data_IF_301885775489
#
_entry.id   IF_301885775489
#
_cell.length_a   1.000
_cell.length_b   1.000
_cell.length_c   1.000
_cell.angle_alpha   90.00
_cell.angle_beta   90.00
_cell.angle_gamma   90.00
#
_symmetry.space_group_name_H-M   'P 1'
#
loop_
_entity.id
_entity.type
_entity.pdbx_description
1 polymer ?
#
# COMPACT_ATOMS: atom_id res chain seq x y z
N UNK A 1 3.92 25.01 -4.47
CA UNK A 1 4.20 24.90 -3.43
C UNK A 1 4.43 23.26 -2.73
N UNK A 2 3.89 22.30 -3.97
CA UNK A 2 4.38 20.85 -3.60
C UNK A 2 5.73 20.48 -3.55
N UNK A 3 6.56 20.98 -4.22
CA UNK A 3 7.94 20.60 -4.26
C UNK A 3 8.67 21.40 -2.89
N UNK A 4 8.07 23.06 -2.61
CA UNK A 4 8.34 23.51 -1.35
C UNK A 4 8.39 21.99 -0.05
N UNK A 5 6.85 21.69 0.06
CA UNK A 5 6.65 21.29 1.38
C UNK A 5 7.43 19.94 1.25
N UNK A 6 7.73 19.18 0.48
CA UNK A 6 8.21 18.26 -0.06
C UNK A 6 9.78 18.27 1.21
N UNK A 7 10.62 19.30 0.83
CA UNK A 7 11.76 19.93 0.91
C UNK A 7 12.16 20.08 2.32
N UNK A 8 10.40 20.40 2.56
CA UNK A 8 10.99 20.75 4.47
C UNK A 8 10.20 19.33 5.47
N UNK A 9 9.71 18.81 4.76
CA UNK A 9 9.07 17.40 5.64
C UNK A 9 10.00 16.37 5.47
N UNK A 10 10.47 16.17 4.35
CA UNK A 10 11.55 15.01 4.47
C UNK A 10 12.56 15.35 5.48
N UNK A 11 13.58 16.15 5.80
CA UNK A 11 14.36 16.22 6.27
C UNK A 11 13.85 16.23 8.10
N UNK A 12 12.65 16.93 8.17
CA UNK A 12 12.18 17.20 9.41
C UNK A 12 11.91 15.91 9.83
N UNK A 13 10.91 14.60 8.82
CA UNK A 13 10.93 13.33 9.55
C UNK A 13 12.09 12.87 9.64
N UNK A 14 12.97 12.69 8.97
CA UNK A 14 14.52 12.35 9.33
C UNK A 14 15.41 11.88 10.56
N UNK A 15 14.89 13.94 11.12
CA UNK A 15 15.21 14.07 12.35
C UNK A 15 14.47 13.73 13.62
N UNK A 16 13.50 13.94 13.39
CA UNK A 16 12.74 13.19 14.37
C UNK A 16 12.91 11.51 14.75
N UNK A 17 13.27 10.85 13.02
CA UNK A 17 13.36 9.00 13.79
C UNK A 17 14.87 9.40 14.34
N UNK A 18 15.77 10.04 13.89
CA UNK A 18 17.11 9.88 13.97
C UNK A 18 17.17 9.97 15.70
N UNK A 19 16.42 10.84 16.30
CA UNK A 19 16.26 11.74 17.42
C UNK A 19 15.54 10.40 18.64
N UNK A 20 14.33 9.80 17.89
CA UNK A 20 13.88 8.56 18.39
C UNK A 20 15.00 7.49 18.65
N UNK A 21 15.91 7.01 17.60
CA UNK A 21 16.45 6.04 17.46
C UNK A 21 17.04 6.39 18.47
N UNK A 22 18.00 7.54 19.06
CA UNK A 22 18.81 8.01 19.51
C UNK A 22 18.52 7.76 21.13
N UNK A 23 17.50 8.23 21.34
CA UNK A 23 16.41 8.17 22.76
C UNK A 23 16.50 6.40 23.06
N UNK A 24 15.89 5.44 22.11
CA UNK A 24 16.17 4.56 22.47
C UNK A 24 17.11 3.64 22.61
N UNK A 25 18.64 3.78 21.56
CA UNK A 25 19.64 3.13 22.03
C UNK A 25 20.03 3.79 23.50
N UNK A 26 20.11 5.20 23.79
CA UNK A 26 20.46 5.70 25.42
C UNK A 26 19.82 4.94 26.40
N UNK A 27 18.74 4.52 26.40
CA UNK A 27 17.92 3.88 27.74
C UNK A 27 17.56 2.65 27.68
N UNK A 28 17.52 1.79 26.15
CA UNK A 28 17.46 0.33 25.89
C UNK A 28 19.07 -0.47 26.01
N UNK A 29 19.21 -1.03 26.46
CA UNK A 29 20.37 -2.12 25.89
C UNK A 29 20.49 -3.23 24.71
N UNK A 30 20.88 -3.12 24.06
CA UNK A 30 21.31 -4.03 22.27
C UNK A 30 20.66 -5.32 22.60
N UNK A 31 20.76 -6.16 23.64
CA UNK A 31 20.19 -7.31 23.69
C UNK A 31 18.99 -7.29 23.95
N UNK A 32 18.10 -6.76 24.85
CA UNK A 32 16.71 -6.61 24.83
C UNK A 32 16.09 -5.88 24.06
N UNK A 33 16.56 -4.96 22.85
CA UNK A 33 15.95 -4.50 22.02
C UNK A 33 15.82 -5.99 20.54
N UNK A 34 16.86 -6.24 20.69
CA UNK A 34 16.46 -7.80 19.97
C UNK A 34 15.61 -9.12 19.92
N UNK A 35 15.67 -8.63 21.57
CA UNK A 35 14.46 -10.39 22.20
C UNK A 35 12.94 -9.51 21.67
N UNK A 36 13.02 -8.06 22.17
CA UNK A 36 11.50 -7.58 22.75
C UNK A 36 11.09 -7.19 20.75
N UNK A 37 9.85 -7.45 20.73
CA UNK A 37 9.28 -6.52 19.37
C UNK A 37 8.79 -5.72 19.79
N UNK A 38 8.39 -5.01 21.28
CA UNK A 38 7.44 -3.87 21.26
C UNK A 38 8.50 -3.05 22.16
N UNK A 39 10.47 -2.73 21.35
CA UNK A 39 10.81 -1.71 21.63
C UNK A 39 10.45 -0.78 22.87
N UNK A 40 9.28 0.20 22.05
CA UNK A 40 8.65 1.29 22.67
C UNK A 40 8.10 1.03 23.86
N UNK A 41 7.04 -0.41 24.45
CA UNK A 41 7.01 -0.27 25.42
C UNK A 41 7.82 -0.72 26.50
N UNK A 42 8.97 -1.40 26.46
CA UNK A 42 10.28 -1.83 27.44
C UNK A 42 11.31 -0.25 27.71
N UNK A 43 10.95 0.55 26.52
CA UNK A 43 11.46 2.18 26.83
C UNK A 43 10.32 2.91 28.12
N UNK A 44 8.92 2.58 27.43
CA UNK A 44 8.58 3.31 28.89
C UNK A 44 8.39 2.72 30.14
N UNK A 45 8.84 1.45 30.49
CA UNK A 45 8.85 0.73 31.47
C UNK A 45 10.14 1.09 32.32
N UNK A 46 11.21 1.55 31.49
CA UNK A 46 12.54 1.92 31.74
C UNK A 46 12.54 3.67 32.78
N UNK A 47 11.94 4.21 31.47
CA UNK A 47 11.96 5.50 32.27
C UNK A 47 10.93 6.37 33.03
N UNK A 48 9.69 5.23 32.79
CA UNK A 48 8.17 6.09 34.02
C UNK A 48 7.57 4.95 34.24
N UNK A 49 8.53 4.42 35.59
CA UNK A 49 8.40 3.66 36.54
C UNK A 49 6.63 3.61 37.09
N UNK A 50 5.93 4.72 36.99
CA UNK A 50 4.54 5.13 37.24
C UNK A 50 3.36 5.71 36.17
N UNK A 51 4.21 5.67 34.85
CA UNK A 51 3.20 6.20 33.79
C UNK A 51 3.50 4.64 32.83
N UNK A 52 4.44 4.06 32.74
CA UNK A 52 4.58 3.14 31.90
C UNK A 52 3.05 2.78 31.03
N UNK A 53 2.03 2.81 31.07
CA UNK A 53 0.45 2.28 30.24
C UNK A 53 -0.08 3.43 29.45
N UNK A 54 1.17 4.38 29.89
CA UNK A 54 0.49 5.70 28.53
C UNK A 54 1.03 4.99 27.26
N UNK A 55 2.76 4.66 27.56
CA UNK A 55 2.96 4.88 26.31
C UNK A 55 2.56 3.68 25.04
N UNK A 56 1.86 2.25 25.89
CA UNK A 56 1.10 1.59 24.80
C UNK A 56 -0.08 1.68 24.09
N UNK A 57 -0.75 2.71 25.06
CA UNK A 57 -1.89 3.43 24.57
C UNK A 57 -1.82 4.25 23.73
N UNK A 58 -0.57 5.45 23.74
CA UNK A 58 -0.49 6.26 22.53
C UNK A 58 -0.02 5.29 21.29
N UNK A 59 0.98 4.38 21.35
CA UNK A 59 1.24 3.31 20.08
C UNK A 59 0.31 2.97 19.60
N UNK A 60 -0.84 2.26 20.25
CA UNK A 60 -1.51 1.34 19.99
C UNK A 60 -2.79 2.49 19.37
N UNK A 61 -3.25 3.94 20.13
CA UNK A 61 -3.93 4.96 19.06
C UNK A 61 -3.16 4.99 17.46
N UNK A 62 -1.83 5.17 17.73
CA UNK A 62 -0.99 5.75 16.18
C UNK A 62 -1.41 4.38 15.13
N UNK A 63 -0.90 3.54 15.56
CA UNK A 63 -1.48 2.07 15.12
C UNK A 63 -2.50 2.10 14.19
N UNK A 64 -3.76 2.20 15.32
CA UNK A 64 -5.42 2.45 14.81
C UNK A 64 -5.68 3.62 13.80
N UNK A 65 -4.79 4.68 13.97
CA UNK A 65 -4.82 6.17 13.36
C UNK A 65 -4.59 5.08 11.55
N UNK A 66 -3.04 4.70 11.62
CA UNK A 66 -2.49 4.66 10.31
C UNK A 66 -3.05 3.35 9.76
N UNK A 67 -4.00 2.35 10.19
CA UNK A 67 -4.92 0.81 9.80
C UNK A 67 -5.87 1.88 9.08
N UNK A 68 -6.59 2.57 9.53
CA UNK A 68 -7.80 3.38 9.31
C UNK A 68 -7.60 4.44 7.83
N UNK A 69 -6.33 5.16 8.00
CA UNK A 69 -5.47 5.88 6.71
C UNK A 69 -5.47 4.88 5.52
N UNK A 70 -5.09 4.03 6.11
CA UNK A 70 -4.44 2.92 4.89
C UNK A 70 -5.79 2.34 3.96
N UNK A 71 -7.15 2.10 5.03
CA UNK A 71 -8.64 1.75 4.79
C UNK A 71 -8.75 2.49 3.92
N UNK A 72 -9.08 3.73 3.83
CA UNK A 72 -9.14 5.16 2.93
C UNK A 72 -8.75 5.06 1.57
N UNK A 73 -7.41 4.73 1.63
CA UNK A 73 -6.26 4.97 0.66
C UNK A 73 -6.95 3.79 -0.10
N UNK A 74 -7.15 2.21 0.30
CA UNK A 74 -7.38 1.22 -0.27
C UNK A 74 -8.75 1.13 -1.09
N UNK A 75 -9.63 1.58 -0.43
CA UNK A 75 -11.11 1.62 -0.87
C UNK A 75 -10.98 2.59 -1.84
N UNK A 76 -10.38 3.79 -2.03
CA UNK A 76 -10.50 4.61 -3.39
C UNK A 76 -9.66 3.91 -4.69
N UNK A 77 -8.27 3.25 -4.27
CA UNK A 77 -7.92 3.16 -5.14
C UNK A 77 -8.73 1.57 -5.96
N UNK A 78 -9.59 0.90 -5.07
CA UNK A 78 -10.14 -0.36 -5.68
C UNK A 78 -11.07 0.64 -6.64
N UNK A 79 -12.31 1.66 -6.02
CA UNK A 79 -13.18 2.36 -6.77
C UNK A 79 -12.74 2.76 -8.15
N UNK A 80 -11.48 3.12 -8.35
CA UNK A 80 -10.81 3.80 -9.52
C UNK A 80 -10.60 2.85 -10.30
N UNK A 81 -9.77 2.34 -9.72
CA UNK A 81 -9.72 0.65 -10.86
C UNK A 81 -10.64 -0.12 -11.37
N UNK A 82 -11.72 -0.07 -10.53
CA UNK A 82 -13.30 -0.69 -11.13
C UNK A 82 -13.58 0.87 -12.16
N UNK A 83 -13.90 1.81 -12.61
CA UNK A 83 -14.45 2.84 -13.00
C UNK A 83 -13.51 2.78 -14.02
N UNK A 84 -12.02 2.52 -14.21
CA UNK A 84 -11.25 2.27 -15.03
C UNK A 84 -11.13 0.88 -15.77
N UNK A 85 -12.27 0.07 -15.92
CA UNK A 85 -13.04 -1.25 -15.99
C UNK A 85 -11.28 -2.14 -15.66
N UNK A 86 -10.28 -1.96 -14.96
CA UNK A 86 -9.60 -2.78 -14.87
C UNK A 86 -10.26 -3.84 -13.51
N UNK A 87 -10.99 -3.82 -12.77
CA UNK A 87 -11.89 -4.40 -11.63
C UNK A 87 -13.15 -5.07 -11.73
N UNK A 88 -13.68 -5.71 -11.50
CA UNK A 88 -15.04 -5.79 -11.61
C UNK A 88 -15.91 -4.83 -11.09
N UNK A 89 -17.08 -4.73 -11.49
CA UNK A 89 -17.95 -3.59 -11.24
C UNK A 89 -18.92 -4.06 -9.87
N UNK A 90 -18.30 -5.10 -9.26
CA UNK A 90 -18.41 -5.09 -7.73
C UNK A 90 -17.57 -3.99 -7.20
N UNK A 91 -16.76 -3.83 -7.43
CA UNK A 91 -15.85 -3.05 -6.80
C UNK A 91 -16.04 -1.49 -6.44
N UNK A 92 -16.80 -0.92 -7.61
CA UNK A 92 -17.58 -0.17 -7.63
C UNK A 92 -18.71 0.35 -7.35
N UNK A 93 -19.30 -0.44 -6.40
CA UNK A 93 -20.47 -0.43 -5.19
C UNK A 93 -20.21 0.60 -4.05
N UNK A 94 -21.31 1.70 -4.24
CA UNK A 94 -20.93 2.42 -3.15
C UNK A 94 -22.40 2.16 -2.24
N UNK A 95 -22.79 2.40 -0.90
CA UNK A 95 -23.42 2.34 -0.02
C UNK A 95 -24.54 3.67 -0.14
N UNK A 96 -25.91 4.00 -0.59
CA UNK A 96 -26.57 4.77 -0.30
C UNK A 96 -26.73 6.27 0.17
N UNK A 97 -26.63 5.53 1.72
CA UNK A 97 -26.82 6.25 2.71
C UNK A 97 -25.54 7.02 2.82
N UNK A 98 -24.16 6.57 2.94
CA UNK A 98 -22.84 7.10 3.49
C UNK A 98 -22.03 6.60 2.36
N UNK A 99 -22.25 6.46 1.35
CA UNK A 99 -21.71 6.89 0.26
C UNK A 99 -19.76 6.09 0.50
N UNK A 100 -20.07 5.02 1.52
CA UNK A 100 -19.07 3.97 1.38
C UNK A 100 -18.73 3.00 0.93
N UNK A 101 -17.61 2.02 0.00
CA UNK A 101 -17.61 1.40 -0.53
C UNK A 101 -17.18 -0.11 0.55
N UNK A 102 -18.32 -0.19 0.19
CA UNK A 102 -18.52 -1.37 2.03
C UNK A 102 -17.68 -2.91 0.98
N UNK A 103 -18.49 -3.45 0.03
CA UNK A 103 -17.26 -4.22 -1.06
C UNK A 103 -16.17 -4.27 -0.85
N UNK A 104 -15.52 -3.14 -1.69
CA UNK A 104 -14.02 -3.09 -1.18
C UNK A 104 -13.20 -3.11 0.31
N UNK A 105 -13.90 -3.09 1.09
CA UNK A 105 -13.31 -2.73 2.57
C UNK A 105 -13.59 -4.03 3.22
N UNK A 106 -14.78 -4.85 2.71
CA UNK A 106 -14.72 -6.41 3.28
C UNK A 106 -13.65 -7.00 2.47
N UNK A 107 -13.35 -6.93 1.02
CA UNK A 107 -12.20 -7.55 0.50
C UNK A 107 -11.20 -7.48 1.20
N UNK A 108 -10.76 -6.11 1.52
CA UNK A 108 -9.31 -5.32 2.14
C UNK A 108 -9.15 -6.07 3.59
N UNK A 109 -10.29 -6.56 4.33
CA UNK A 109 -10.18 -6.85 5.39
C UNK A 109 -10.17 -8.56 5.28
N UNK A 110 -10.58 -9.10 4.56
CA UNK A 110 -10.55 -10.29 4.04
C UNK A 110 -9.00 -10.51 3.76
N UNK A 111 -8.76 -10.35 3.03
CA UNK A 111 -7.01 -10.32 2.61
C UNK A 111 -5.75 -9.61 3.74
N UNK A 112 -6.41 -8.69 4.64
CA UNK A 112 -6.22 -8.49 5.85
C UNK A 112 -5.92 -9.46 6.37
N UNK A 113 -7.03 -10.27 7.16
CA UNK A 113 -6.85 -11.17 8.16
C UNK A 113 -7.03 -12.49 7.79
N UNK A 114 -6.19 -12.86 6.48
CA UNK A 114 -5.53 -13.77 5.39
C UNK A 114 -3.97 -13.81 6.04
N UNK A 115 -3.71 -12.51 5.54
CA UNK A 115 -1.83 -12.14 5.80
C UNK A 115 -1.33 -12.24 7.06
N UNK A 116 -2.35 -12.25 7.77
CA UNK A 116 -2.50 -12.21 9.40
C UNK A 116 -2.39 -13.82 10.23
N UNK A 117 -2.38 -15.16 9.24
CA UNK A 117 -2.05 -15.77 9.62
C UNK A 117 -0.52 -16.56 9.00
N UNK A 118 0.07 -15.34 8.99
CA UNK A 118 1.85 -15.79 8.83
C UNK A 118 2.41 -15.21 10.15
N UNK A 119 2.95 -16.48 10.61
CA UNK A 119 3.63 -16.26 11.88
C UNK A 119 4.84 -15.41 12.10
N UNK A 120 5.30 -15.15 11.07
CA UNK A 120 6.69 -13.81 11.11
C UNK A 120 6.50 -12.14 10.61
N UNK A 121 5.98 -11.19 11.12
CA UNK A 121 5.88 -9.94 11.13
C UNK A 121 7.15 -9.20 9.67
N UNK A 122 8.40 -10.00 9.90
CA UNK A 122 9.46 -9.71 9.50
C UNK A 122 9.20 -9.91 8.28
N UNK A 123 9.10 -11.10 8.13
CA UNK A 123 8.89 -12.21 6.96
C UNK A 123 7.63 -11.13 5.74
N UNK A 124 6.92 -11.07 5.97
CA UNK A 124 5.67 -10.15 5.83
C UNK A 124 5.96 -8.40 5.33
N UNK A 125 7.12 -7.93 6.32
CA UNK A 125 7.71 -6.79 5.74
C UNK A 125 8.42 -6.79 4.35
N UNK A 126 9.18 -7.84 4.38
CA UNK A 126 10.16 -8.21 3.54
C UNK A 126 9.24 -8.63 2.00
N UNK A 127 7.98 -9.61 2.55
CA UNK A 127 7.45 -9.97 0.62
C UNK A 127 6.92 -8.13 0.31
N UNK A 128 6.13 -7.80 1.20
CA UNK A 128 5.74 -6.03 1.17
C UNK A 128 6.56 -5.51 0.47
N UNK A 129 7.79 -4.94 1.18
CA UNK A 129 8.95 -4.03 0.84
C UNK A 129 9.72 -4.69 -0.64
N UNK A 130 9.65 -6.08 -0.96
CA UNK A 130 10.27 -6.60 -2.07
C UNK A 130 9.24 -5.95 -3.40
N UNK A 131 8.22 -6.41 -3.46
CA UNK A 131 7.11 -5.86 -3.86
C UNK A 131 6.71 -4.08 -4.02
N UNK A 132 6.87 -3.88 -3.75
CA UNK A 132 6.83 -1.91 -3.63
C UNK A 132 8.16 -1.69 -3.96
N UNK A 133 9.32 -1.87 -4.03
CA UNK A 133 10.31 -1.59 -4.63
C UNK A 133 10.23 -1.81 -5.83
N UNK A 134 9.98 -2.77 -6.14
CA UNK A 134 9.58 -3.44 -7.76
C UNK A 134 8.38 -2.71 -8.44
N UNK A 135 7.84 -2.09 -7.90
CA UNK A 135 6.71 -1.13 -8.54
C UNK A 135 7.10 0.49 -8.12
N UNK A 136 7.73 0.70 -7.53
CA UNK A 136 8.32 2.15 -7.18
C UNK A 136 9.30 2.54 -8.66
N UNK A 137 10.16 0.95 -8.56
CA UNK A 137 11.45 0.77 -9.49
C UNK A 137 10.72 1.29 -10.77
N UNK A 138 9.57 0.16 -11.00
CA UNK A 138 8.93 0.29 -12.79
C UNK A 138 8.76 1.85 -12.63
N UNK A 139 7.61 2.42 -11.79
CA UNK A 139 7.21 3.97 -11.87
C UNK A 139 8.32 4.81 -12.15
N UNK A 140 9.54 5.06 -12.12
CA UNK A 140 10.82 5.67 -11.96
C UNK A 140 11.32 5.24 -13.64
N UNK A 141 11.37 4.08 -13.98
CA UNK A 141 11.53 3.58 -15.12
C UNK A 141 10.51 4.60 -16.14
N UNK A 142 9.20 4.19 -15.66
CA UNK A 142 8.41 4.98 -16.84
C UNK A 142 8.32 6.68 -16.28
N UNK A 143 8.93 7.00 -15.85
CA UNK A 143 8.66 8.52 -15.48
C UNK A 143 10.26 8.80 -16.56
N UNK A 144 11.28 8.17 -16.29
CA UNK A 144 12.94 8.18 -17.25
C UNK A 144 12.12 8.06 -19.06
N UNK A 145 11.24 6.43 -19.30
CA UNK A 145 11.01 6.61 -20.42
C UNK A 145 10.32 7.33 -20.87
N UNK A 146 9.07 8.25 -20.68
CA UNK A 146 8.24 9.48 -20.79
C UNK A 146 9.22 10.47 -21.11
N UNK A 147 10.20 10.47 -20.13
CA UNK A 147 11.22 11.82 -20.60
C UNK A 147 12.10 11.66 -21.80
N UNK A 148 12.12 10.12 -22.44
CA UNK A 148 12.17 10.40 -24.08
C UNK A 148 11.38 10.31 -25.24
N UNK A 149 10.43 9.70 -25.22
CA UNK A 149 9.40 9.33 -25.55
C UNK A 149 8.30 10.87 -26.08
N UNK A 150 8.27 11.42 -25.17
CA UNK A 150 7.01 12.57 -25.17
C UNK A 150 7.75 13.72 -24.57
N UNK A 151 8.70 14.42 -25.32
CA UNK A 151 9.68 15.59 -24.04
C UNK A 151 8.86 16.91 -24.44
N UNK A 152 7.61 16.91 -25.24
CA UNK A 152 7.18 18.49 -25.48
C UNK A 152 6.23 18.51 -24.42
N UNK A 153 5.95 17.39 -23.67
CA UNK A 153 4.75 17.84 -22.75
C UNK A 153 4.89 18.84 -21.61
N UNK A 154 4.06 19.86 -21.28
CA UNK A 154 4.54 21.09 -20.27
C UNK A 154 4.30 20.58 -18.71
N UNK A 155 5.73 20.42 -18.58
CA UNK A 155 6.31 19.69 -17.11
C UNK A 155 6.64 21.06 -16.24
N UNK A 156 4.93 21.06 -15.72
CA UNK A 156 5.18 22.15 -14.58
C UNK A 156 6.71 21.97 -13.55
N UNK A 157 7.14 20.85 -12.97
CA UNK A 157 8.03 20.63 -12.02
C UNK A 157 9.10 19.82 -12.58
N UNK A 158 10.37 19.83 -12.51
CA UNK A 158 11.60 19.79 -13.46
C UNK A 158 13.05 19.51 -12.38
N UNK A 159 13.18 18.16 -12.23
CA UNK A 159 14.01 17.92 -11.44
C UNK A 159 15.04 17.48 -12.39
N UNK A 160 16.41 17.71 -11.42
CA UNK A 160 17.78 17.38 -12.56
C UNK A 160 17.58 15.58 -12.66
N UNK A 161 18.24 15.25 -13.61
CA UNK A 161 17.74 13.56 -14.21
C UNK A 161 18.92 12.81 -13.53
N UNK A 162 19.82 13.11 -12.86
CA UNK A 162 20.85 12.87 -12.12
C UNK A 162 19.97 12.07 -10.82
N UNK A 163 19.02 12.73 -10.28
CA UNK A 163 18.55 12.13 -8.98
C UNK A 163 17.36 10.76 -9.18
N UNK A 164 16.80 10.62 -10.25
CA UNK A 164 15.78 9.58 -10.42
C UNK A 164 16.93 8.31 -10.64
N UNK A 165 18.54 8.74 -11.35
CA UNK A 165 19.36 7.90 -11.55
C UNK A 165 19.62 7.31 -10.27
N UNK A 166 20.11 8.08 -10.00
CA UNK A 166 20.33 7.62 -8.36
C UNK A 166 19.18 6.86 -7.62
N UNK A 167 18.56 7.04 -7.83
CA UNK A 167 17.36 6.46 -6.83
C UNK A 167 17.15 4.50 -7.75
N UNK A 168 17.42 5.03 -8.74
CA UNK A 168 17.25 3.91 -9.46
C UNK A 168 18.19 2.89 -9.41
N UNK A 169 19.67 3.18 -8.84
CA UNK A 169 20.49 2.46 -8.39
C UNK A 169 20.17 2.57 -6.98
N UNK A 170 19.92 2.93 -6.06
CA UNK A 170 19.44 2.67 -5.06
C UNK A 170 18.37 1.50 -4.85
N UNK A 171 17.41 1.21 -5.96
CA UNK A 171 16.50 0.66 -5.82
C UNK A 171 17.21 -0.87 -6.25
N UNK A 172 17.37 -0.62 -7.47
CA UNK A 172 18.56 -1.94 -7.52
C UNK A 172 19.20 -2.83 -6.85
N UNK A 173 20.22 -1.74 -5.94
CA UNK A 173 21.03 -2.44 -5.05
C UNK A 173 19.68 -2.97 -3.91
N UNK A 174 18.37 -2.29 -3.35
CA UNK A 174 17.39 -2.77 -2.09
C UNK A 174 16.39 -3.87 -3.02
N UNK A 175 16.44 -4.13 -4.18
CA UNK A 175 16.12 -5.27 -4.48
C UNK A 175 16.92 -6.50 -5.00
N UNK A 176 18.33 -6.32 -5.34
CA UNK A 176 19.40 -7.57 -5.30
C UNK A 176 19.72 -8.08 -3.88
N UNK A 177 20.10 -7.37 -3.26
CA UNK A 177 20.69 -7.52 -1.81
C UNK A 177 19.76 -8.91 -1.36
N UNK A 178 18.49 -8.41 -0.81
CA UNK A 178 17.30 -9.59 -0.44
C UNK A 178 17.49 -10.36 -1.26
N UNK A 179 17.52 -10.37 -2.75
CA UNK A 179 17.19 -11.59 -3.67
C UNK A 179 18.35 -12.78 -3.22
N UNK A 180 19.46 -11.93 -2.63
CA UNK A 180 20.57 -13.12 -2.13
C UNK A 180 20.34 -13.57 -0.98
N UNK A 181 20.20 -12.57 -0.15
CA UNK A 181 20.69 -13.14 1.53
C UNK A 181 18.71 -14.47 1.31
N UNK A 182 18.10 -14.21 1.12
CA UNK A 182 16.44 -14.61 1.51
C UNK A 182 16.06 -14.67 0.25
N UNK A 183 16.67 -15.68 -0.78
CA UNK A 183 15.92 -15.92 -1.98
C UNK A 183 14.16 -16.40 -2.20
N UNK A 184 14.26 -17.00 -0.62
CA UNK A 184 12.32 -17.62 -0.93
C UNK A 184 11.47 -16.70 -0.49
N UNK A 185 11.87 -15.37 0.52
CA UNK A 185 11.06 -14.38 0.28
C UNK A 185 10.93 -13.29 -1.07
N UNK A 186 12.04 -13.32 -1.75
CA UNK A 186 11.95 -12.43 -2.66
C UNK A 186 11.05 -13.37 -3.68
N UNK A 187 11.18 -14.25 -3.91
CA UNK A 187 10.58 -15.46 -4.87
C UNK A 187 9.13 -15.20 -4.81
N UNK A 188 8.92 -15.64 -3.46
CA UNK A 188 7.24 -15.46 -3.70
C UNK A 188 7.27 -13.47 -3.59
N UNK A 189 7.49 -12.69 -3.60
CA UNK A 189 7.03 -11.19 -3.79
C UNK A 189 7.22 -11.16 -5.29
N UNK A 190 8.22 -11.62 -5.96
CA UNK A 190 7.86 -11.92 -7.36
C UNK A 190 6.39 -12.91 -7.73
N UNK A 191 6.11 -13.60 -7.65
CA UNK A 191 5.68 -14.87 -7.86
C UNK A 191 3.89 -13.65 -7.35
N UNK A 192 3.91 -12.99 -6.54
CA UNK A 192 2.51 -12.26 -5.86
C UNK A 192 2.60 -11.41 -7.05
N UNK A 193 3.66 -10.52 -7.49
CA UNK A 193 3.46 -9.52 -8.83
C UNK A 193 3.09 -9.97 -10.09
N UNK A 194 3.90 -11.52 -10.62
CA UNK A 194 3.69 -12.26 -11.34
C UNK A 194 1.98 -12.58 -11.26
N UNK A 195 1.81 -12.92 -10.33
CA UNK A 195 0.04 -13.54 -10.14
C UNK A 195 -1.12 -12.16 -10.52
N UNK A 196 -0.52 -10.93 -10.80
CA UNK A 196 -1.21 -10.04 -11.41
C UNK A 196 -1.42 -10.34 -12.76
N UNK A 197 -0.56 -10.95 -13.83
CA UNK A 197 -0.70 -10.70 -15.25
C UNK A 197 -1.75 -11.82 -15.41
N UNK A 198 -2.33 -13.06 -14.79
CA UNK A 198 -2.91 -13.55 -15.44
C UNK A 198 -4.81 -13.58 -14.65
N UNK A 199 -4.94 -12.53 -13.74
CA UNK A 199 -5.58 -11.73 -13.45
C UNK A 199 -6.10 -10.52 -14.48
N UNK A 200 -4.60 -9.98 -14.89
CA UNK A 200 -5.13 -9.24 -15.88
C UNK A 200 -5.62 -9.61 -16.74
N UNK A 201 -5.39 -10.73 -17.11
CA UNK A 201 -5.54 -11.55 -18.43
C UNK A 201 -7.50 -11.94 -18.29
N UNK A 202 -7.40 -12.15 -16.99
CA UNK A 202 -8.99 -12.56 -17.32
C UNK A 202 -10.26 -11.42 -16.77
N UNK A 203 -9.77 -10.74 -16.25
CA UNK A 203 -10.08 -9.61 -15.77
C UNK A 203 -10.32 -8.65 -17.10
N UNK A 204 -9.72 -8.14 -17.67
CA UNK A 204 -9.48 -7.35 -18.96
C UNK A 204 -9.73 -7.32 -20.13
N UNK A 205 -9.04 -8.83 -20.30
CA UNK A 205 -8.51 -8.90 -21.94
C UNK A 205 -10.14 -9.90 -22.37
N UNK A 206 -10.49 -10.76 -20.89
CA UNK A 206 -11.53 -11.95 -21.39
C UNK A 206 -12.77 -10.94 -21.63
N UNK A 207 -13.49 -10.09 -22.98
CA UNK A 207 -14.10 -9.57 -23.08
C UNK A 207 -15.61 -10.73 -23.32
N UNK A 208 -15.38 -11.59 -23.71
CA UNK A 208 -16.28 -12.65 -23.78
C UNK A 208 -16.63 -13.32 -22.74
N UNK A 209 -17.04 -13.12 -21.81
CA UNK A 209 -17.28 -14.02 -20.45
C UNK A 209 -18.51 -14.59 -20.90
N UNK A 210 -18.55 -16.58 -20.90
CA UNK A 210 -19.46 -16.85 -20.68
C UNK A 210 -20.82 -16.80 -19.98
N UNK A 211 -22.32 -16.77 -20.45
CA UNK A 211 -23.30 -16.13 -20.10
C UNK A 211 -23.81 -16.96 -18.46
N UNK A 212 -23.13 -17.81 -17.88
CA UNK A 212 -23.01 -18.86 -16.94
C UNK A 212 -22.41 -17.48 -15.63
N UNK A 213 -21.07 -17.19 -15.99
CA UNK A 213 -20.38 -16.13 -15.19
C UNK A 213 -20.84 -15.26 -15.00
N UNK A 214 -21.47 -14.74 -16.27
CA UNK A 214 -22.37 -13.29 -16.24
C UNK A 214 -23.44 -13.24 -15.29
N UNK A 215 -24.48 -14.64 -15.09
CA UNK A 215 -25.24 -14.58 -14.49
C UNK A 215 -24.98 -14.81 -12.96
N UNK A 216 -24.00 -16.06 -12.54
CA UNK A 216 -23.38 -16.33 -11.04
C UNK A 216 -23.09 -14.77 -10.88
N UNK A 217 -22.42 -14.34 -11.58
CA UNK A 217 -21.57 -12.84 -11.06
C UNK A 217 -22.75 -11.86 -10.93
N UNK A 218 -24.11 -12.41 -11.53
CA UNK A 218 -24.84 -11.06 -11.44
C UNK A 218 -25.33 -11.48 -10.50
N UNK A 219 -25.83 -12.69 -9.67
CA UNK A 219 -26.43 -13.42 -8.96
C UNK A 219 -26.13 -12.80 -7.70
N UNK A 220 -24.30 -13.07 -7.31
CA UNK A 220 -23.54 -12.77 -6.34
C UNK A 220 -23.66 -10.99 -6.30
N UNK A 221 -23.86 -10.52 -7.39
CA UNK A 221 -23.87 -8.84 -7.15
C UNK A 221 -24.73 -8.02 -6.43
N UNK A 222 -26.33 -9.12 -7.02
CA UNK A 222 -27.24 -9.33 -6.21
C UNK A 222 -27.66 -8.87 -4.85
N UNK A 223 -27.22 -10.26 -4.58
CA UNK A 223 -26.70 -10.39 -3.15
C UNK A 223 -26.18 -9.49 -2.46
N UNK A 224 -25.06 -9.19 -3.10
CA UNK A 224 -24.35 -8.15 -1.84
C UNK A 224 -24.87 -6.63 -2.13
N UNK A 225 -25.78 -6.55 -2.90
CA UNK A 225 -26.31 -4.60 -3.03
C UNK A 225 -27.62 -5.14 -1.83
N UNK A 226 -27.82 -6.50 -1.93
CA UNK A 226 -29.29 -6.19 -1.58
C UNK A 226 -28.87 -6.23 0.24
N UNK A 227 -27.39 -7.25 0.25
CA UNK A 227 -27.16 -7.21 1.86
C UNK A 227 -26.40 -5.89 2.33
N UNK A 228 -25.76 -5.26 1.42
CA UNK A 228 -24.68 -3.79 1.77
C UNK A 228 -25.72 -2.75 1.34
N UNK A 229 -27.16 -2.22 0.85
CA UNK A 229 -28.45 -1.41 0.28
C UNK A 229 -26.93 -0.50 -0.71
N UNK A 230 -25.86 -1.06 -1.58
CA UNK A 230 -25.07 -0.37 -2.30
C UNK A 230 -25.45 -0.45 -4.18
N UNK A 231 -25.12 1.03 -4.87
CA UNK A 231 -25.81 1.56 -5.93
C UNK A 231 -24.43 1.56 -6.79
N UNK A 232 -24.70 0.97 -7.78
CA UNK A 232 -23.89 0.75 -8.89
C UNK A 232 -22.90 2.65 -9.39
N UNK A 233 -21.80 3.39 -8.97
CA UNK A 233 -22.09 4.89 -9.15
C UNK A 233 -21.13 4.83 -10.44
N UNK A 234 -22.91 5.21 -11.27
CA UNK A 234 -22.57 5.56 -12.95
C UNK A 234 -21.64 6.59 -13.18
N UNK A 235 -20.77 6.68 -13.63
CA UNK A 235 -19.30 7.82 -14.51
C UNK A 235 -20.30 8.42 -15.23
N UNK A 236 -21.81 8.98 -15.25
CA UNK A 236 -22.26 9.79 -16.01
C UNK A 236 -21.32 11.34 -16.64
N UNK A 237 -20.16 11.52 -16.18
CA UNK A 237 -19.65 12.83 -15.96
C UNK A 237 -18.24 12.47 -17.13
N UNK A 238 -17.91 11.75 -17.65
CA UNK A 238 -17.41 11.37 -19.13
C UNK A 238 -17.59 12.03 -20.28
N UNK A 239 -18.79 12.54 -20.51
CA UNK A 239 -19.07 13.36 -21.95
C UNK A 239 -19.57 14.59 -21.47
N UNK A 240 -18.96 15.60 -20.34
CA UNK A 240 -18.91 17.12 -20.85
C UNK A 240 -17.63 17.75 -20.63
N UNK A 241 -16.57 17.98 -21.88
CA UNK A 241 -15.82 18.67 -21.81
C UNK A 241 -14.68 18.23 -23.15
#
# INVERSE_FOLDING_TARGET
>A
NLPRAIWIAMPMVTIIYVMANLAYFAVVTKPEMIVNSAVAAVFGDRLFAGWSWMIPVFVALSTFGGVNGVLFTSARLFATGAQEGHMPAFFSLFHIEKQTPIPSLMFTCFFSLLMLTTSNVFDLINYFSQTLWLSVGASVVGMLWLRRTKPDIPRPIKVNIIIPYLFLIAIGCLVFIPAITRPKDTAIGIAILLSGIPVYYLCVKWKTKPDMYNSISGCFLRFLQKLCSCIYVESNEKMSN
#
